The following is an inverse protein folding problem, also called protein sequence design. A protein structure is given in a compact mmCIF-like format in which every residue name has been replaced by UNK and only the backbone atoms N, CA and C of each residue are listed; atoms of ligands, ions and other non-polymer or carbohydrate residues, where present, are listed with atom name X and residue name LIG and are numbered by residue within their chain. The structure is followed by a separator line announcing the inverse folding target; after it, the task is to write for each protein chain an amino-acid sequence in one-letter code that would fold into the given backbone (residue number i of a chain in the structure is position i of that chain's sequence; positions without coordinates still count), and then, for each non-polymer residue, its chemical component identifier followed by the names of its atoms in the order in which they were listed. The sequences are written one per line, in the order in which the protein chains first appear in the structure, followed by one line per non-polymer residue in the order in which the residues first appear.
data_IF_688615418148
#
_entry.id   IF_688615418148
#
_cell.length_a   1.000
_cell.length_b   1.000
_cell.length_c   1.000
_cell.angle_alpha   90.00
_cell.angle_beta   90.00
_cell.angle_gamma   90.00
#
_symmetry.space_group_name_H-M   'P 1'
#
loop_
_entity.id
_entity.type
_entity.pdbx_description
1 polymer ?
#
# COMPACT_ATOMS: atom_id res chain seq x y z
N UNK A 1 -21.60 15.01 2.81
CA UNK A 1 -21.21 13.92 3.74
C UNK A 1 -21.67 13.87 4.84
N UNK A 2 -22.76 12.93 5.28
CA UNK A 2 -22.84 12.87 6.89
C UNK A 2 -21.41 12.25 7.64
N UNK A 3 -21.12 13.12 8.40
CA UNK A 3 -20.56 12.97 9.42
C UNK A 3 -20.95 11.58 10.34
N UNK A 4 -22.11 11.31 10.48
CA UNK A 4 -22.54 11.00 11.67
C UNK A 4 -22.99 9.32 10.94
N UNK A 5 -21.61 8.90 9.94
CA UNK A 5 -22.15 7.54 9.88
C UNK A 5 -22.20 6.64 10.84
N UNK A 6 -23.09 5.03 10.91
CA UNK A 6 -23.66 4.62 12.15
C UNK A 6 -22.23 3.77 12.12
N UNK A 7 -22.43 2.99 13.51
CA UNK A 7 -21.09 2.41 13.63
C UNK A 7 -21.12 1.20 13.26
N UNK A 8 -22.19 1.57 12.35
CA UNK A 8 -22.51 0.08 11.51
C UNK A 8 -21.87 -0.33 10.00
N UNK A 9 -21.18 0.99 9.78
CA UNK A 9 -20.90 1.74 8.52
C UNK A 9 -19.71 0.74 8.37
N UNK A 10 -19.61 0.41 6.96
CA UNK A 10 -18.70 -0.31 6.47
C UNK A 10 -17.47 0.42 6.44
N UNK A 11 -16.13 -0.15 6.37
CA UNK A 11 -15.14 0.33 6.10
C UNK A 11 -14.19 -0.28 4.97
N UNK A 12 -13.87 0.29 4.08
CA UNK A 12 -13.05 -0.50 3.19
C UNK A 12 -11.34 -0.53 3.23
N UNK A 13 -11.07 -1.55 3.22
CA UNK A 13 -9.19 -1.77 3.67
C UNK A 13 -8.91 -2.20 1.57
N UNK A 14 -8.23 -1.50 1.40
CA UNK A 14 -7.60 -1.69 0.22
C UNK A 14 -6.30 -2.01 -0.04
N UNK A 15 -6.30 -3.43 -0.61
CA UNK A 15 -5.32 -4.62 -1.28
C UNK A 15 -4.47 -4.44 -2.41
N UNK A 16 -4.76 -3.12 -2.73
CA UNK A 16 -4.24 -3.21 -3.95
C UNK A 16 -2.29 -3.18 -4.37
N UNK A 17 -1.75 -2.04 -3.50
CA UNK A 17 -0.37 -1.98 -3.22
C UNK A 17 0.04 -3.60 -2.85
N UNK A 18 -0.57 -4.19 -1.53
CA UNK A 18 -0.08 -5.00 -1.68
C UNK A 18 0.13 -6.26 -2.54
N UNK A 19 -1.30 -6.64 -3.50
CA UNK A 19 -1.47 -7.77 -4.46
C UNK A 19 0.03 -6.92 -5.41
N UNK A 20 0.28 -5.72 -5.69
CA UNK A 20 1.09 -5.59 -6.98
C UNK A 20 2.71 -5.71 -6.04
N UNK A 21 2.63 -5.31 -4.90
CA UNK A 21 4.29 -6.08 -4.55
C UNK A 21 3.97 -7.51 -4.36
N UNK A 22 3.23 -8.51 -4.66
CA UNK A 22 3.43 -9.83 -4.53
C UNK A 22 4.19 -10.38 -5.80
N UNK A 23 4.81 -11.92 -5.98
CA UNK A 23 5.42 -11.89 -7.30
C UNK A 23 4.29 -12.56 -7.73
N UNK A 24 4.52 -12.27 -9.49
CA UNK A 24 6.01 -11.74 -10.02
C UNK A 24 6.10 -10.37 -9.97
N UNK A 25 4.71 -9.49 -10.05
CA UNK A 25 4.93 -8.06 -9.86
C UNK A 25 5.64 -7.22 -8.76
N UNK A 26 6.02 -7.64 -7.55
CA UNK A 26 6.89 -7.21 -6.76
C UNK A 26 8.32 -7.14 -7.11
N UNK A 27 8.73 -8.35 -7.91
CA UNK A 27 10.30 -8.20 -8.15
C UNK A 27 10.20 -7.04 -9.38
N UNK A 28 9.57 -6.54 -9.98
CA UNK A 28 9.43 -5.98 -11.48
C UNK A 28 9.11 -4.35 -11.03
N UNK A 29 8.41 -3.93 -9.81
CA UNK A 29 7.69 -2.68 -9.57
C UNK A 29 8.93 -2.08 -9.09
N UNK A 30 9.15 -0.66 -9.60
CA UNK A 30 9.85 0.22 -8.40
C UNK A 30 9.08 0.68 -7.42
N UNK A 31 9.81 1.44 -5.87
CA UNK A 31 9.19 1.99 -5.31
C UNK A 31 8.04 3.17 -5.54
N UNK A 32 8.77 4.16 -6.40
CA UNK A 32 8.14 4.81 -7.05
C UNK A 32 6.98 4.57 -7.72
N UNK A 33 6.81 4.03 -8.63
CA UNK A 33 5.71 3.18 -8.88
C UNK A 33 4.47 2.99 -7.82
N UNK A 34 4.65 1.90 -7.03
CA UNK A 34 4.63 1.70 -5.95
C UNK A 34 3.45 3.27 -5.33
N UNK A 35 4.26 4.34 -5.14
CA UNK A 35 3.98 5.42 -4.51
C UNK A 35 3.05 6.09 -5.08
N UNK A 36 3.33 6.19 -6.72
CA UNK A 36 2.30 6.93 -7.54
C UNK A 36 1.17 6.32 -7.53
N UNK A 37 1.10 4.69 -7.35
CA UNK A 37 -0.28 4.05 -6.64
C UNK A 37 -1.32 4.48 -5.40
N UNK A 38 -0.08 4.89 -4.71
CA UNK A 38 -0.61 5.00 -3.43
C UNK A 38 -1.32 6.69 -3.53
N UNK A 39 -0.42 7.58 -3.84
CA UNK A 39 -0.77 8.56 -4.29
C UNK A 39 -2.26 8.49 -5.12
N UNK A 40 -2.63 7.60 -6.23
CA UNK A 40 -3.86 7.70 -6.85
C UNK A 40 -5.06 7.33 -5.60
N UNK A 41 -4.31 6.48 -4.57
CA UNK A 41 -5.47 5.52 -4.25
C UNK A 41 -5.87 6.38 -2.54
N UNK A 42 -5.27 7.32 -2.61
CA UNK A 42 -5.05 8.35 -0.83
C UNK A 42 -6.68 9.00 -0.82
N UNK A 43 -7.01 9.28 -2.04
CA UNK A 43 -8.34 10.49 -2.10
C UNK A 43 -9.72 9.58 -1.91
N UNK A 44 -9.78 8.20 -1.94
CA UNK A 44 -10.68 7.09 -2.48
C UNK A 44 -11.53 7.11 -1.10
N UNK A 45 -10.77 7.38 0.04
CA UNK A 45 -11.34 7.23 1.30
C UNK A 45 -11.04 5.65 2.04
N UNK A 46 -10.58 4.58 1.79
CA UNK A 46 -10.47 3.48 2.77
C UNK A 46 -9.53 3.77 4.23
N UNK A 47 -10.19 2.80 4.91
CA UNK A 47 -9.92 3.22 6.08
C UNK A 47 -8.33 3.10 6.67
N UNK A 48 -7.92 1.56 5.62
CA UNK A 48 -6.55 1.32 5.61
C UNK A 48 -6.12 0.87 4.44
N UNK A 49 -5.28 1.54 3.80
CA UNK A 49 -4.35 0.69 2.36
C UNK A 49 -3.10 -0.33 3.00
N UNK A 50 -3.46 -1.01 2.53
CA UNK A 50 -2.50 -2.78 3.05
C UNK A 50 -1.64 -2.80 1.78
N UNK A 51 0.05 -2.02 2.03
CA UNK A 51 0.65 -1.90 1.51
C UNK A 51 1.81 -2.89 1.34
N UNK A 52 1.90 -3.88 2.26
CA UNK A 52 2.85 -5.34 2.48
C UNK A 52 2.19 -6.40 2.92
N UNK A 53 2.95 -7.21 2.16
CA UNK A 53 2.78 -8.57 3.66
C UNK A 53 3.65 -9.46 3.31
N UNK A 54 4.30 -10.65 3.87
CA UNK A 54 5.54 -11.17 3.67
C UNK A 54 6.11 -11.19 2.26
N UNK A 55 5.07 -11.87 1.25
CA UNK A 55 5.04 -12.47 0.35
C UNK A 55 6.01 -11.03 -0.54
N UNK A 56 5.38 -10.18 -0.27
CA UNK A 56 5.64 -8.70 -1.29
C UNK A 56 7.01 -7.95 -0.57
N UNK A 57 7.32 -8.71 0.56
CA UNK A 57 8.88 -8.01 1.38
C UNK A 57 10.37 -8.77 0.70
N UNK A 58 9.55 -10.47 0.53
CA UNK A 58 10.74 -11.16 0.25
C UNK A 58 10.72 -10.82 -1.46
N UNK A 59 9.96 -10.53 -1.95
CA UNK A 59 9.67 -10.13 -3.63
C UNK A 59 11.02 -8.84 -3.63
N UNK A 60 10.52 -8.33 -2.90
CA UNK A 60 11.35 -6.60 -3.49
C UNK A 60 12.75 -6.98 -2.78
N UNK A 61 13.38 -7.83 -1.74
CA UNK A 61 14.48 -8.51 -1.50
C UNK A 61 15.03 -9.19 -2.17
N UNK A 62 14.57 -10.54 -2.96
CA UNK A 62 15.09 -11.09 -3.83
C UNK A 62 15.51 -10.22 -5.22
N UNK A 63 14.14 -9.75 -5.91
CA UNK A 63 13.98 -9.51 -7.02
C UNK A 63 14.72 -8.35 -7.82
N UNK A 64 14.72 -7.13 -6.18
CA UNK A 64 15.76 -6.07 -6.69
C UNK A 64 16.42 -5.58 -5.57
N UNK A 65 16.70 -6.53 -4.86
CA UNK A 65 17.96 -5.91 -3.87
C UNK A 65 17.42 -4.81 -2.97
N UNK A 66 16.07 -5.00 -2.52
CA UNK A 66 15.26 -3.62 -2.21
C UNK A 66 15.53 -3.99 -0.45
N UNK A 67 15.17 -2.75 0.33
CA UNK A 67 15.04 -3.02 2.04
C UNK A 67 13.32 -2.53 1.78
N UNK A 68 12.35 -3.75 2.57
CA UNK A 68 11.30 -3.60 2.51
C UNK A 68 10.86 -1.97 3.31
N UNK A 69 11.63 -1.80 4.17
CA UNK A 69 11.35 -0.62 4.66
C UNK A 69 11.50 0.71 4.16
N UNK A 70 12.34 0.70 3.25
CA UNK A 70 12.86 1.43 2.55
C UNK A 70 11.50 2.07 1.16
N UNK A 71 11.08 0.66 0.76
CA UNK A 71 9.80 0.98 0.13
C UNK A 71 8.45 1.45 0.58
N UNK A 72 8.39 0.91 2.06
CA UNK A 72 7.31 1.60 2.55
C UNK A 72 7.22 3.23 3.17
N UNK A 73 8.82 3.42 3.23
CA UNK A 73 8.60 4.39 3.31
C UNK A 73 8.37 5.56 2.21
N UNK A 74 8.72 5.06 1.14
CA UNK A 74 8.40 5.88 -0.43
C UNK A 74 7.38 6.15 -0.35
N UNK A 75 6.15 4.66 -0.21
CA UNK A 75 4.74 4.42 -0.63
C UNK A 75 3.87 5.55 0.64
N UNK A 76 4.88 5.60 2.33
CA UNK A 76 3.97 6.59 2.81
C UNK A 76 4.36 7.87 2.43
N UNK A 77 5.17 8.31 1.89
CA UNK A 77 5.66 9.33 1.82
C UNK A 77 4.30 10.14 0.12
N UNK A 78 4.38 8.98 -0.35
CA UNK A 78 3.36 9.17 -1.92
C UNK A 78 2.15 9.15 -1.06
N UNK A 79 1.55 8.53 -0.71
CA UNK A 79 0.21 8.33 -0.28
C UNK A 79 -0.30 9.93 0.56
N UNK A 80 -0.04 10.52 1.22
CA UNK A 80 0.32 11.69 2.32
C UNK A 80 -0.50 11.63 3.66
N UNK A 81 -2.11 11.37 3.91
CA UNK A 81 -1.79 11.38 5.10
C UNK A 81 -2.60 9.62 5.39
N UNK A 82 -2.78 9.59 4.54
CA UNK A 82 -3.16 7.82 4.33
C UNK A 82 -2.67 6.86 5.30
N UNK A 83 -3.81 6.21 5.64
CA UNK A 83 -2.95 4.98 7.18
C UNK A 83 -2.86 3.56 6.35
N UNK A 84 -1.82 3.48 6.11
CA UNK A 84 -0.85 2.21 5.32
C UNK A 84 -1.14 0.96 6.75
N UNK A 85 -1.03 0.41 6.09
CA UNK A 85 -1.21 -1.39 6.53
C UNK A 85 -0.28 -1.93 6.35
N UNK A 86 0.21 -3.03 7.38
CA UNK A 86 1.82 -4.28 7.13
C UNK A 86 0.58 -5.30 8.01
N UNK A 87 0.58 -5.90 7.14
CA UNK A 87 0.09 -7.35 7.28
C UNK A 87 1.11 -8.67 7.56
#
# INVERSE_FOLDING_TARGET
MSTDAPETAIGLVDVTLRDLGTPPCGSRIAPDDLGAAAAALAPVGARVIEAMDPAAARACMDGRTESPLDRLRVVARQAGGARLGIV
#
